data_IF_774333120451
#
_entry.id   IF_774333120451
#
_cell.length_a   1.000
_cell.length_b   1.000
_cell.length_c   1.000
_cell.angle_alpha   90.00
_cell.angle_beta   90.00
_cell.angle_gamma   90.00
#
_symmetry.space_group_name_H-M   'P 1'
#
loop_
_entity.id
_entity.type
_entity.pdbx_description
1 polymer ?
#
# COMPACT_ATOMS: atom_id res chain seq x y z
N UNK A 1 102.16 14.00 -44.44
CA UNK A 1 102.47 12.84 -44.64
C UNK A 1 101.40 11.85 -44.55
N UNK A 2 101.88 10.61 -45.42
CA UNK A 2 101.65 9.33 -45.89
C UNK A 2 100.07 9.30 -45.73
N UNK A 3 99.42 9.02 -47.05
CA UNK A 3 99.46 7.93 -47.94
C UNK A 3 98.77 6.27 -47.39
N UNK A 4 97.77 6.14 -47.27
CA UNK A 4 97.54 5.08 -47.66
C UNK A 4 96.02 4.74 -48.29
N UNK A 5 95.54 3.89 -49.64
CA UNK A 5 94.51 3.80 -50.27
C UNK A 5 94.24 2.06 -50.01
N UNK A 6 93.59 1.21 -50.51
CA UNK A 6 92.44 0.89 -50.94
C UNK A 6 92.30 -0.46 -50.09
N UNK A 7 90.97 -1.18 -50.08
CA UNK A 7 90.31 -2.32 -50.90
C UNK A 7 88.98 -2.54 -50.46
N UNK A 8 88.14 -2.95 -51.49
CA UNK A 8 87.48 -3.60 -51.62
C UNK A 8 86.58 -5.02 -50.83
N UNK A 9 85.63 -5.13 -50.69
CA UNK A 9 85.12 -6.55 -50.69
C UNK A 9 83.58 -6.29 -50.68
N UNK A 10 82.68 -7.07 -51.81
CA UNK A 10 81.56 -7.07 -52.42
C UNK A 10 80.83 -7.85 -51.55
N UNK A 11 79.28 -7.75 -51.30
CA UNK A 11 77.98 -8.91 -51.56
C UNK A 11 76.94 -8.20 -51.43
N UNK A 12 76.44 -8.45 -53.17
CA UNK A 12 74.99 -8.80 -52.93
C UNK A 12 73.24 -8.65 -52.38
N UNK A 13 72.55 -7.81 -53.04
CA UNK A 13 71.43 -8.29 -53.36
C UNK A 13 70.12 -8.79 -52.51
N UNK A 14 69.46 -8.06 -52.18
CA UNK A 14 68.09 -8.43 -52.14
C UNK A 14 66.97 -7.07 -51.84
N UNK A 15 66.06 -6.66 -52.76
CA UNK A 15 64.94 -5.97 -52.71
C UNK A 15 64.21 -6.99 -52.24
N UNK A 16 63.08 -7.01 -51.20
CA UNK A 16 61.97 -7.48 -50.45
C UNK A 16 61.39 -6.89 -49.31
N UNK A 17 60.10 -6.16 -50.85
CA UNK A 17 58.97 -5.73 -49.81
C UNK A 17 58.13 -6.46 -48.83
N UNK A 18 58.28 -6.08 -47.27
CA UNK A 18 56.85 -6.47 -46.73
C UNK A 18 55.56 -5.99 -46.71
N UNK A 19 54.75 -5.85 -47.51
CA UNK A 19 53.62 -7.26 -46.99
C UNK A 19 52.21 -6.19 -45.74
N UNK A 20 51.29 -5.98 -46.12
CA UNK A 20 50.68 -5.22 -45.93
C UNK A 20 49.60 -5.69 -44.06
N UNK A 21 50.19 -4.61 -43.50
CA UNK A 21 49.85 -5.38 -41.97
C UNK A 21 47.79 -4.50 -42.13
N UNK A 22 47.18 -5.34 -42.46
CA UNK A 22 46.05 -5.48 -42.13
C UNK A 22 45.45 -4.78 -40.43
N UNK A 23 45.71 -3.79 -40.12
CA UNK A 23 45.10 -3.33 -39.14
C UNK A 23 43.70 -4.04 -38.82
N UNK A 24 43.09 -4.71 -37.97
CA UNK A 24 42.25 -5.17 -36.97
C UNK A 24 41.56 -4.09 -36.55
N UNK A 25 41.26 -3.21 -37.27
CA UNK A 25 40.40 -2.25 -35.90
C UNK A 25 39.45 -2.79 -35.28
N UNK A 26 40.03 -3.04 -34.22
CA UNK A 26 38.88 -3.54 -33.38
C UNK A 26 37.95 -2.82 -33.00
N UNK A 27 36.97 -2.45 -33.40
CA UNK A 27 36.10 -1.40 -33.42
C UNK A 27 35.17 -2.49 -32.40
N UNK A 28 35.35 -2.71 -31.38
CA UNK A 28 34.44 -3.28 -29.62
C UNK A 28 33.13 -2.17 -30.19
N UNK A 29 32.00 -2.12 -30.75
CA UNK A 29 30.77 -1.65 -30.15
C UNK A 29 30.34 -2.07 -29.50
N UNK A 30 30.52 -1.14 -27.76
CA UNK A 30 30.07 -1.86 -26.56
C UNK A 30 28.62 -1.77 -26.86
N UNK A 31 28.22 -2.94 -27.09
CA UNK A 31 26.23 -2.71 -26.94
C UNK A 31 25.87 -2.29 -25.86
N UNK A 32 25.34 -0.73 -26.35
CA UNK A 32 24.42 -0.06 -25.56
C UNK A 32 23.64 -1.27 -24.58
N UNK A 33 23.74 -0.76 -23.48
CA UNK A 33 23.57 -1.83 -22.40
C UNK A 33 21.80 -1.35 -22.05
N UNK A 34 20.58 -2.27 -22.81
CA UNK A 34 19.68 -1.96 -22.89
C UNK A 34 18.88 -1.72 -21.39
N UNK A 35 18.57 -0.61 -20.99
CA UNK A 35 18.11 0.20 -19.63
C UNK A 35 16.66 0.49 -20.14
N UNK A 36 16.34 -0.03 -18.77
CA UNK A 36 14.23 0.57 -19.04
C UNK A 36 14.10 0.87 -17.76
N UNK A 37 13.13 2.08 -17.83
CA UNK A 37 12.85 2.79 -16.62
C UNK A 37 11.22 2.20 -15.83
N UNK A 38 11.76 2.00 -14.43
CA UNK A 38 10.07 1.85 -13.95
C UNK A 38 9.56 2.49 -12.94
N UNK A 39 8.36 2.61 -12.83
CA UNK A 39 7.63 3.51 -11.61
C UNK A 39 7.14 2.01 -10.83
N UNK A 40 7.74 2.39 -9.65
CA UNK A 40 7.51 1.27 -8.63
C UNK A 40 6.35 1.60 -7.75
N UNK A 41 5.39 0.73 -7.74
CA UNK A 41 4.42 0.77 -7.11
C UNK A 41 4.27 -0.04 -6.13
N UNK A 42 3.62 -0.14 -5.10
CA UNK A 42 3.07 -1.26 -3.77
C UNK A 42 1.97 -1.58 -4.32
N UNK A 43 1.73 -2.96 -3.85
CA UNK A 43 0.63 -3.94 -3.26
C UNK A 43 1.07 -4.98 -2.36
N UNK A 44 0.08 -4.68 -1.31
CA UNK A 44 -0.12 -5.49 -0.49
C UNK A 44 1.48 -6.22 0.20
N UNK A 45 2.23 -4.83 0.56
CA UNK A 45 3.63 -5.09 0.89
C UNK A 45 4.72 -5.60 0.41
N UNK A 46 4.59 -5.29 -1.43
CA UNK A 46 5.46 -6.00 -1.98
C UNK A 46 5.48 -4.95 -3.41
N UNK A 47 6.83 -4.78 -3.76
CA UNK A 47 7.20 -3.30 -4.80
C UNK A 47 6.83 -4.09 -5.98
N UNK A 48 6.27 -3.84 -7.16
CA UNK A 48 6.32 -3.84 -8.54
C UNK A 48 6.12 -2.88 -9.96
N UNK A 49 7.26 -3.25 -10.56
CA UNK A 49 7.49 -2.77 -11.75
C UNK A 49 6.61 -2.16 -12.35
N UNK A 50 6.28 -0.76 -13.31
CA UNK A 50 5.75 -0.63 -14.30
C UNK A 50 6.43 0.00 -15.26
N UNK A 51 6.62 -0.44 -16.40
CA UNK A 51 7.64 0.81 -17.09
C UNK A 51 6.87 1.79 -17.44
N UNK A 52 8.09 2.95 -17.14
CA UNK A 52 7.77 4.05 -17.90
C UNK A 52 6.53 4.33 -18.88
N UNK A 53 7.31 4.03 -19.72
CA UNK A 53 6.84 3.80 -21.45
C UNK A 53 5.45 3.83 -21.50
N UNK A 54 5.29 2.76 -20.58
CA UNK A 54 3.64 2.64 -20.81
C UNK A 54 2.80 3.29 -19.81
N UNK A 55 3.45 4.26 -18.35
CA UNK A 55 2.27 4.67 -17.89
C UNK A 55 2.38 6.34 -18.25
N UNK A 56 1.05 6.55 -18.00
CA UNK A 56 0.53 8.17 -18.32
C UNK A 56 0.46 8.92 -17.16
N UNK A 57 0.09 8.62 -16.21
CA UNK A 57 -0.76 9.40 -15.04
C UNK A 57 -1.08 8.59 -14.03
N UNK A 58 -0.51 9.57 -12.74
CA UNK A 58 -1.11 9.25 -11.43
C UNK A 58 -1.74 9.55 -10.89
N UNK A 59 -3.01 8.84 -10.51
CA UNK A 59 -4.47 9.75 -9.68
C UNK A 59 -4.65 9.37 -8.46
N UNK A 60 -5.14 9.72 -7.38
CA UNK A 60 -6.22 9.25 -6.38
C UNK A 60 -7.30 8.89 -6.40
N UNK A 61 -7.75 7.74 -5.67
CA UNK A 61 -8.85 6.99 -6.57
C UNK A 61 -9.88 8.11 -5.76
N UNK A 62 -9.34 8.84 -4.84
CA UNK A 62 -10.42 9.60 -4.30
C UNK A 62 -10.98 11.18 -4.97
N UNK A 63 -10.35 10.95 -6.50
CA UNK A 63 -10.63 12.47 -7.39
C UNK A 63 -11.69 11.60 -8.34
N UNK A 64 -12.13 10.35 -8.68
CA UNK A 64 -12.75 9.79 -9.56
C UNK A 64 -13.40 8.64 -8.90
N UNK A 65 -15.04 8.48 -9.27
CA UNK A 65 -16.02 7.79 -8.91
C UNK A 65 -15.78 6.60 -9.98
N UNK A 66 -15.31 5.82 -9.28
CA UNK A 66 -15.95 4.37 -10.15
C UNK A 66 -16.86 3.70 -10.52
N UNK A 67 -17.15 3.24 -11.64
CA UNK A 67 -18.95 2.92 -12.16
C UNK A 67 -18.64 1.25 -12.13
N UNK A 68 -19.13 0.46 -11.20
CA UNK A 68 -18.81 -0.97 -11.27
C UNK A 68 -19.60 -1.41 -12.42
N UNK A 69 -18.84 -2.48 -12.93
CA UNK A 69 -19.44 -3.06 -14.09
C UNK A 69 -19.94 -4.32 -13.45
N UNK A 70 -22.01 -4.89 -13.74
CA UNK A 70 -21.79 -6.13 -13.45
C UNK A 70 -21.67 -7.08 -14.20
N UNK A 71 -21.46 -8.44 -13.30
CA UNK A 71 -20.56 -8.93 -14.36
C UNK A 71 -19.52 -9.39 -14.80
N UNK A 72 -18.47 -8.25 -14.60
CA UNK A 72 -17.02 -8.33 -14.85
C UNK A 72 -16.45 -8.96 -13.95
N UNK A 73 -15.22 -9.69 -14.06
CA UNK A 73 -14.41 -10.23 -12.82
C UNK A 73 -13.55 -9.64 -11.94
N UNK A 74 -13.43 -10.67 -10.69
CA UNK A 74 -13.67 -9.63 -9.34
C UNK A 74 -12.73 -8.26 -9.34
N UNK A 75 -10.83 -9.29 -10.50
CA UNK A 75 -10.30 -7.83 -10.94
C UNK A 75 -10.48 -6.60 -11.37
N UNK A 76 -11.81 -6.48 -12.20
CA UNK A 76 -12.29 -5.38 -12.43
C UNK A 76 -12.81 -4.57 -11.65
N UNK A 77 -12.64 -3.34 -10.93
CA UNK A 77 -13.14 -2.50 -10.00
C UNK A 77 -14.37 -1.96 -10.71
N UNK A 78 -14.40 -1.46 -11.95
CA UNK A 78 -15.43 -1.42 -13.10
C UNK A 78 -14.39 -0.26 -14.15
N UNK A 79 -15.18 0.99 -14.56
CA UNK A 79 -14.58 1.98 -15.75
C UNK A 79 -14.83 3.26 -14.67
N UNK A 80 -13.55 4.15 -15.38
CA UNK A 80 -14.17 5.21 -14.97
C UNK A 80 -13.68 6.46 -15.96
N UNK A 81 -14.18 7.18 -16.14
CA UNK A 81 -13.97 8.85 -17.77
C UNK A 81 -13.21 8.85 -17.51
N UNK A 82 -11.74 8.75 -18.22
CA UNK A 82 -10.74 9.80 -17.89
C UNK A 82 -10.06 10.66 -19.41
N UNK A 83 -10.69 11.65 -19.34
CA UNK A 83 -10.22 12.47 -20.19
C UNK A 83 -11.45 12.79 -21.79
N UNK A 84 -12.35 11.88 -21.12
CA UNK A 84 -13.53 11.71 -21.89
C UNK A 84 -13.76 10.40 -22.73
N UNK A 85 -12.66 9.21 -22.12
CA UNK A 85 -12.50 8.22 -22.23
C UNK A 85 -12.65 7.12 -21.67
N UNK A 86 -13.57 6.59 -21.63
CA UNK A 86 -14.12 5.65 -20.75
C UNK A 86 -13.25 4.20 -20.53
N UNK A 87 -12.77 3.71 -19.35
CA UNK A 87 -11.01 3.24 -19.39
C UNK A 87 -11.84 2.16 -17.91
N UNK A 88 -11.20 1.08 -18.61
CA UNK A 88 -11.57 0.03 -16.87
C UNK A 88 -10.00 0.29 -15.85
N UNK A 89 -10.90 -0.49 -14.84
CA UNK A 89 -10.18 -0.25 -13.56
C UNK A 89 -9.99 -1.44 -13.32
N UNK A 90 -8.33 -1.89 -13.50
CA UNK A 90 -8.18 -3.21 -13.13
C UNK A 90 -7.54 -3.03 -11.53
N UNK A 91 -7.80 -4.03 -10.34
CA UNK A 91 -7.10 -3.98 -9.02
C UNK A 91 -6.50 -5.02 -9.10
N UNK A 92 -5.06 -4.21 -8.76
CA UNK A 92 -3.97 -5.15 -9.12
C UNK A 92 -3.51 -6.19 -7.62
N UNK A 93 -4.38 -5.94 -6.58
CA UNK A 93 -4.62 -7.04 -5.13
C UNK A 93 -5.53 -8.13 -5.57
N UNK A 94 -6.74 -7.79 -6.37
CA UNK A 94 -7.43 -8.87 -6.69
C UNK A 94 -6.92 -9.65 -7.90
N UNK A 95 -5.98 -9.29 -8.97
CA UNK A 95 -5.42 -9.71 -9.83
C UNK A 95 -4.42 -10.84 -9.39
N UNK A 96 -3.55 -10.14 -8.11
CA UNK A 96 -2.81 -11.24 -7.85
C UNK A 96 -3.25 -12.44 -6.79
N UNK A 97 -4.50 -12.77 -6.77
CA UNK A 97 -5.58 -13.18 -5.72
C UNK A 97 -4.88 -12.36 -3.55
N UNK A 98 -5.03 -11.67 -3.88
CA UNK A 98 -4.91 -10.52 -2.48
C UNK A 98 -6.35 -9.65 -2.04
N UNK A 99 -6.43 -9.57 -1.29
CA UNK A 99 -8.22 -8.88 -0.57
C UNK A 99 -7.63 -7.77 -1.16
N UNK A 100 -8.94 -6.75 -2.34
CA UNK A 100 -8.68 -5.61 -2.50
C UNK A 100 -8.83 -4.82 -1.42
N UNK A 101 -8.12 -3.62 -1.22
CA UNK A 101 -7.77 -2.60 -0.16
C UNK A 101 -9.73 -1.75 0.05
N UNK A 102 -10.08 -1.61 -1.21
CA UNK A 102 -11.69 -0.86 -0.72
C UNK A 102 -12.07 -2.04 0.76
N UNK A 103 -12.23 -3.53 0.40
CA UNK A 103 -12.72 -4.35 1.25
C UNK A 103 -12.21 -4.87 2.86
N UNK A 104 -10.68 -4.55 2.79
CA UNK A 104 -10.17 -3.81 4.25
C UNK A 104 -10.35 -2.69 4.10
N UNK A 105 -10.64 -1.71 3.78
CA UNK A 105 -10.57 -0.28 4.32
C UNK A 105 -12.23 -0.30 4.87
N UNK A 106 -13.35 -0.84 4.25
CA UNK A 106 -14.98 -1.26 4.63
C UNK A 106 -14.57 -2.32 6.62
N UNK A 107 -13.71 -3.23 6.32
CA UNK A 107 -13.86 -3.92 7.49
C UNK A 107 -13.48 -3.12 8.36
N UNK A 108 -12.57 -2.60 8.37
CA UNK A 108 -11.68 -1.28 9.40
C UNK A 108 -12.74 -0.97 9.71
N UNK A 109 -13.95 0.42 8.90
CA UNK A 109 -14.20 1.18 9.23
C UNK A 109 -15.73 0.78 9.87
N UNK A 110 -15.94 -0.85 9.82
CA UNK A 110 -17.09 -1.29 10.39
C UNK A 110 -16.77 -1.82 11.83
N UNK A 111 -15.22 -1.96 11.80
CA UNK A 111 -15.03 -2.55 13.09
C UNK A 111 -14.83 -1.27 14.14
N UNK A 112 -14.37 0.05 13.55
CA UNK A 112 -13.63 0.91 14.61
C UNK A 112 -15.82 1.65 14.43
N UNK A 113 -16.79 1.80 13.81
CA UNK A 113 -17.99 2.00 14.09
C UNK A 113 -18.68 1.17 15.47
N UNK A 114 -18.41 -0.28 15.17
CA UNK A 114 -18.76 -1.32 16.43
C UNK A 114 -17.94 -0.71 17.72
N UNK A 115 -17.14 -0.47 17.82
CA UNK A 115 -16.29 -0.43 19.54
C UNK A 115 -16.58 1.12 19.58
N UNK A 116 -16.78 2.24 18.43
CA UNK A 116 -17.16 3.39 19.16
C UNK A 116 -18.78 2.82 19.79
N UNK A 117 -19.58 2.51 18.99
CA UNK A 117 -21.06 1.76 19.24
C UNK A 117 -21.33 1.80 20.21
N UNK A 118 -20.06 0.60 21.39
CA UNK A 118 -20.20 -0.67 22.49
C UNK A 118 -20.14 0.55 23.03
N UNK A 119 -19.70 2.01 23.29
CA UNK A 119 -19.60 2.56 24.65
C UNK A 119 -20.74 3.71 24.63
N UNK A 120 -21.19 3.25 23.69
CA UNK A 120 -22.48 4.23 23.11
C UNK A 120 -23.75 3.17 24.14
N UNK A 121 -23.84 2.35 23.45
CA UNK A 121 -24.53 1.56 24.31
C UNK A 121 -24.28 1.04 25.71
N UNK A 122 -22.78 0.96 26.03
CA UNK A 122 -22.83 0.80 27.31
C UNK A 122 -23.39 1.51 28.14
N UNK A 123 -23.08 2.99 27.86
CA UNK A 123 -23.92 4.30 28.63
C UNK A 123 -25.26 4.27 28.42
N UNK A 124 -25.94 3.82 27.38
CA UNK A 124 -27.36 3.71 27.77
C UNK A 124 -27.43 2.57 28.20
N UNK A 125 -27.30 1.52 27.95
CA UNK A 125 -27.41 -0.01 29.49
C UNK A 125 -27.15 0.90 30.78
N UNK A 126 -26.29 1.38 31.49
CA UNK A 126 -26.32 1.93 32.42
C UNK A 126 -27.22 2.83 32.84
N UNK A 127 -27.92 3.86 32.19
CA UNK A 127 -28.83 5.23 32.07
C UNK A 127 -30.03 4.34 32.28
N UNK A 128 -30.17 3.25 31.61
CA UNK A 128 -31.45 2.24 31.79
C UNK A 128 -31.36 1.46 32.93
N UNK A 129 -30.35 0.89 33.26
CA UNK A 129 -29.65 0.52 34.76
C UNK A 129 -30.67 1.57 36.34
N UNK A 130 -30.38 2.69 35.91
CA UNK A 130 -30.35 3.71 36.76
C UNK A 130 -32.05 3.98 37.06
N UNK A 131 -32.43 3.87 36.06
CA UNK A 131 -34.12 4.18 35.94
C UNK A 131 -34.72 3.11 36.22
N UNK A 132 -34.42 1.56 35.89
CA UNK A 132 -35.08 0.63 36.05
C UNK A 132 -34.52 0.06 37.47
N UNK A 133 -35.24 -1.50 38.61
CA UNK A 133 -35.19 -2.18 38.74
C UNK A 133 -33.79 -2.99 38.68
N UNK A 134 -33.61 -3.14 36.87
CA UNK A 134 -32.59 -4.22 36.78
C UNK A 134 -31.01 -3.63 37.06
N UNK A 135 -30.55 -4.93 36.98
CA UNK A 135 -29.25 -4.52 37.57
C UNK A 135 -28.46 -4.52 36.47
N UNK A 136 -26.95 -3.70 36.63
CA UNK A 136 -26.21 -3.52 35.29
C UNK A 136 -25.34 -4.79 35.24
N UNK A 137 -24.92 -5.69 33.70
CA UNK A 137 -24.55 -6.52 33.41
C UNK A 137 -23.42 -6.55 32.72
N UNK A 138 -22.95 -5.19 32.22
CA UNK A 138 -21.52 -4.97 30.99
C UNK A 138 -20.56 -4.69 32.34
N UNK A 139 -19.34 -5.31 31.83
CA UNK A 139 -18.07 -4.83 32.47
C UNK A 139 -17.83 -3.52 32.97
N UNK A 140 -17.51 -3.19 34.21
CA UNK A 140 -16.99 -2.19 34.90
C UNK A 140 -15.57 -2.09 34.37
N UNK A 141 -14.74 -2.74 34.54
CA UNK A 141 -13.41 -2.50 34.29
C UNK A 141 -13.23 -2.81 32.89
N UNK A 142 -12.32 -1.72 32.95
CA UNK A 142 -11.78 -1.26 31.07
C UNK A 142 -11.54 -2.41 30.57
N UNK A 143 -10.44 -2.67 31.18
CA UNK A 143 -9.18 -3.98 30.42
C UNK A 143 -10.56 -5.06 29.78
N UNK A 144 -11.50 -5.26 30.20
CA UNK A 144 -12.18 -6.32 30.23
C UNK A 144 -13.53 -5.82 28.91
N UNK A 145 -13.62 -4.91 28.70
CA UNK A 145 -14.54 -4.40 27.17
C UNK A 145 -13.88 -4.72 26.25
N UNK A 146 -14.70 -4.57 25.23
CA UNK A 146 -14.12 -5.11 23.99
C UNK A 146 -13.34 -3.93 23.35
N UNK A 147 -13.44 -3.01 23.71
CA UNK A 147 -12.75 -2.24 23.27
C UNK A 147 -11.16 -1.80 23.73
N UNK A 148 -11.26 -2.13 24.92
CA UNK A 148 -9.79 -2.34 25.95
C UNK A 148 -9.24 -3.50 25.56
N UNK A 149 -9.49 -4.60 25.55
CA UNK A 149 -9.15 -5.66 25.26
C UNK A 149 -8.08 -4.92 23.50
N UNK A 150 -8.99 -5.02 22.37
CA UNK A 150 -8.96 -4.42 21.08
C UNK A 150 -7.19 -3.14 21.37
N UNK A 151 -7.35 -2.18 22.23
CA UNK A 151 -7.02 -1.03 22.63
C UNK A 151 -5.23 -1.71 22.42
N UNK A 152 -5.09 -2.96 23.72
CA UNK A 152 -4.17 -3.99 24.37
C UNK A 152 -3.32 -4.46 23.01
N UNK A 153 -4.23 -4.79 22.50
CA UNK A 153 -3.62 -5.71 20.91
C UNK A 153 -3.47 -4.70 20.29
N UNK A 154 -3.03 -3.49 20.33
CA UNK A 154 -2.32 -2.33 19.24
C UNK A 154 -0.92 -2.11 20.17
N UNK A 155 -1.07 -2.35 21.43
CA UNK A 155 -0.01 -1.68 21.77
C UNK A 155 0.76 -2.80 22.07
N UNK A 156 0.30 -3.86 22.54
CA UNK A 156 1.30 -5.14 22.52
C UNK A 156 1.86 -5.40 21.21
N UNK A 157 1.30 -5.49 20.06
CA UNK A 157 1.85 -5.44 18.32
C UNK A 157 1.33 -6.50 18.18
N UNK A 158 0.18 -7.68 18.75
CA UNK A 158 -1.00 -8.01 18.13
C UNK A 158 -1.76 -8.11 16.83
N UNK A 159 -2.04 -7.00 17.26
CA UNK A 159 -3.14 -6.33 16.30
C UNK A 159 -2.37 -6.15 14.87
N UNK A 160 -3.37 -6.29 13.90
CA UNK A 160 -2.84 -5.85 12.05
C UNK A 160 -2.75 -4.17 11.93
N UNK A 161 -3.52 -3.71 13.16
CA UNK A 161 -3.90 -1.95 13.40
C UNK A 161 -1.75 -1.27 13.79
N UNK A 162 -1.01 -2.48 14.81
CA UNK A 162 0.22 -2.28 15.53
C UNK A 162 1.20 -1.41 14.47
N UNK A 163 1.56 -2.01 13.72
CA UNK A 163 2.46 -1.17 12.80
C UNK A 163 1.84 0.43 12.20
N UNK A 164 0.76 -0.06 12.00
CA UNK A 164 0.39 1.11 11.42
C UNK A 164 0.10 2.84 12.55
N UNK A 165 -0.01 1.67 13.64
CA UNK A 165 0.31 2.99 14.37
C UNK A 165 1.57 3.08 14.80
N UNK A 166 2.44 2.68 15.26
CA UNK A 166 3.46 2.93 15.46
C UNK A 166 4.41 3.56 13.99
N UNK A 167 4.14 3.33 13.36
CA UNK A 167 4.82 4.29 12.21
C UNK A 167 4.20 6.08 12.05
N UNK A 168 3.48 6.04 12.72
CA UNK A 168 2.20 7.49 12.58
C UNK A 168 2.63 7.88 14.25
N UNK A 169 3.65 9.03 13.90
CA UNK A 169 3.16 9.96 15.48
C UNK A 169 1.88 10.48 15.71
N UNK A 170 0.90 10.74 14.89
CA UNK A 170 0.18 11.74 14.70
C UNK A 170 -1.11 10.57 14.84
N UNK A 171 -1.21 9.07 14.51
CA UNK A 171 -2.14 8.08 15.27
C UNK A 171 -1.60 7.86 16.47
N UNK A 172 -0.10 7.60 16.87
CA UNK A 172 -0.03 7.59 17.93
C UNK A 172 -0.43 8.17 19.07
N UNK A 173 0.02 9.39 18.95
CA UNK A 173 -1.00 10.75 19.70
C UNK A 173 -2.53 10.57 19.96
N UNK A 174 -2.93 10.36 18.96
CA UNK A 174 -4.43 9.70 19.50
C UNK A 174 -5.22 8.40 19.58
N UNK A 175 -4.20 7.66 19.61
CA UNK A 175 -4.24 6.42 20.69
C UNK A 175 -4.39 6.67 21.54
N UNK A 176 -3.20 7.68 22.03
CA UNK A 176 -3.03 7.30 23.36
C UNK A 176 -3.89 8.60 24.10
N UNK A 177 -4.85 9.32 23.49
CA UNK A 177 -5.66 10.16 24.17
C UNK A 177 -7.06 9.11 24.06
N UNK A 178 -7.20 8.26 24.19
CA UNK A 178 -8.45 7.15 24.32
C UNK A 178 -8.34 6.68 25.48
N UNK A 179 -7.04 6.49 26.58
CA UNK A 179 -7.23 6.22 27.75
C UNK A 179 -7.69 6.77 28.81
N UNK A 180 -7.91 8.36 28.91
CA UNK A 180 -8.28 9.03 30.21
C UNK A 180 -10.08 8.81 29.75
N UNK A 181 -10.30 9.28 28.64
CA UNK A 181 -12.02 9.46 28.34
C UNK A 181 -12.64 7.83 28.63
N UNK A 182 -11.71 6.62 28.27
CA UNK A 182 -11.98 5.50 28.56
C UNK A 182 -12.35 4.90 29.52
N UNK A 183 -11.46 5.27 30.16
CA UNK A 183 -10.85 4.82 32.15
C UNK A 183 -12.08 5.51 32.73
N UNK A 184 -12.51 6.99 32.71
CA UNK A 184 -13.39 7.65 32.98
C UNK A 184 -14.95 7.46 32.68
N UNK A 185 -15.38 7.25 31.60
CA UNK A 185 -16.27 5.95 31.96
C UNK A 185 -16.45 5.01 32.45
N UNK A 186 -15.82 4.06 32.55
CA UNK A 186 -16.15 2.97 32.93
C UNK A 186 -16.16 3.19 34.77
N UNK A 187 -14.86 4.26 35.35
CA UNK A 187 -15.28 4.79 36.73
C UNK A 187 -16.89 5.32 37.09
N UNK A 188 -16.91 6.19 36.12
CA UNK A 188 -18.24 6.47 36.36
C UNK A 188 -19.54 5.23 36.79
N UNK A 189 -19.71 4.04 36.05
CA UNK A 189 -20.62 3.04 36.64
C UNK A 189 -20.65 2.66 38.30
N UNK A 190 -19.84 2.51 38.70
CA UNK A 190 -19.37 2.25 40.07
C UNK A 190 -19.92 3.55 41.12
N UNK A 191 -19.71 4.72 40.32
CA UNK A 191 -20.56 6.09 41.09
C UNK A 191 -21.68 6.32 40.62
N UNK A 192 -22.43 5.89 39.53
CA UNK A 192 -23.96 6.05 39.54
C UNK A 192 -24.75 4.83 40.24
N UNK A 193 -24.42 3.78 39.99
CA UNK A 193 -24.58 2.57 40.65
C UNK A 193 -24.89 3.16 42.37
N UNK A 194 -23.31 3.52 42.67
CA UNK A 194 -23.66 3.83 44.04
C UNK A 194 -24.78 4.90 44.46
N UNK A 195 -25.07 5.99 43.90
CA UNK A 195 -26.15 6.77 43.85
C UNK A 195 -27.54 6.46 43.71
N UNK A 196 -27.43 5.75 43.19
CA UNK A 196 -28.96 4.56 42.87
C UNK A 196 -29.44 3.79 44.26
N UNK A 197 -28.18 2.93 44.75
CA UNK A 197 -28.06 2.35 45.80
C UNK A 197 -28.85 3.68 47.32
N UNK A 198 -28.10 4.76 47.01
CA UNK A 198 -28.34 6.04 47.59
C UNK A 198 -29.91 6.37 47.81
N UNK A 199 -30.54 5.90 46.67
CA UNK A 199 -31.57 6.88 46.47
C UNK A 199 -31.96 7.99 45.47
N UNK A 200 -30.37 8.53 45.12
CA UNK A 200 -29.79 10.07 44.86
C UNK A 200 -30.32 9.48 42.99
N UNK A 201 -31.70 8.79 42.65
CA UNK A 201 -31.37 8.94 40.65
C UNK A 201 -31.02 9.87 40.16
N UNK A 202 -31.75 11.32 40.31
CA UNK A 202 -31.17 12.77 39.79
C UNK A 202 -29.66 12.79 39.44
N UNK A 203 -28.99 12.44 40.65
CA UNK A 203 -27.67 13.07 40.64
C UNK A 203 -26.95 11.93 39.52
N UNK A 204 -27.29 10.39 39.76
CA UNK A 204 -26.61 9.78 38.79
C UNK A 204 -26.93 10.31 37.68
N UNK A 205 -28.47 10.34 37.00
CA UNK A 205 -28.29 10.74 35.73
C UNK A 205 -27.85 11.64 35.63
N UNK A 206 -27.69 13.21 36.18
CA UNK A 206 -27.11 14.10 35.67
C UNK A 206 -25.06 13.74 35.52
N UNK A 207 -25.08 12.85 36.49
CA UNK A 207 -23.45 12.48 36.12
C UNK A 207 -23.21 11.69 34.74
N UNK A 208 -24.05 10.75 34.38
CA UNK A 208 -24.40 10.02 32.95
C UNK A 208 -23.99 10.94 32.16
N UNK A 209 -25.23 12.28 32.17
CA UNK A 209 -25.77 13.19 30.99
C UNK A 209 -24.08 13.82 30.81
N UNK A 210 -23.16 14.11 32.02
CA UNK A 210 -22.27 15.13 32.09
C UNK A 210 -21.26 14.07 31.42
N UNK A 211 -20.97 12.65 31.87
CA UNK A 211 -20.07 12.10 30.73
C UNK A 211 -20.46 12.32 29.28
N UNK A 212 -22.00 11.31 29.28
CA UNK A 212 -21.76 12.00 27.71
C UNK A 212 -21.56 12.92 27.05
N UNK A 213 -21.74 14.09 27.63
CA UNK A 213 -21.26 15.45 26.67
C UNK A 213 -19.58 16.01 26.87
N UNK A 214 -18.51 14.88 27.85
CA UNK A 214 -17.71 14.67 28.39
C UNK A 214 -16.60 13.78 27.56
N UNK A 215 -16.30 12.81 27.88
CA UNK A 215 -15.68 11.53 27.78
C UNK A 215 -15.95 10.58 26.23
N UNK A 216 -17.40 10.84 26.61
CA UNK A 216 -18.04 9.93 25.22
C UNK A 216 -18.25 10.55 24.15
N UNK A 217 -18.30 11.80 24.20
CA UNK A 217 -18.04 12.90 22.97
C UNK A 217 -16.72 13.14 22.52
N UNK A 218 -15.75 12.96 23.78
CA UNK A 218 -14.37 13.13 23.38
C UNK A 218 -14.14 11.40 22.47
N UNK A 219 -14.31 10.60 23.41
CA UNK A 219 -14.10 9.53 22.50
C UNK A 219 -14.27 9.29 20.98
N UNK A 220 -15.95 9.71 21.05
CA UNK A 220 -16.17 9.80 19.68
C UNK A 220 -15.57 10.53 18.29
N UNK A 221 -14.98 11.77 18.86
CA UNK A 221 -14.00 12.33 18.19
C UNK A 221 -12.94 11.56 18.47
N UNK A 222 -12.18 11.15 18.82
CA UNK A 222 -11.01 10.14 18.76
C UNK A 222 -11.14 9.22 17.62
N UNK A 223 -12.39 8.36 17.52
CA UNK A 223 -12.58 7.92 17.05
C UNK A 223 -12.75 7.80 15.08
N UNK A 224 -13.48 9.20 15.27
CA UNK A 224 -13.50 10.01 13.71
C UNK A 224 -12.10 10.61 13.44
N UNK A 225 -12.05 11.23 13.82
CA UNK A 225 -9.93 11.24 13.81
C UNK A 225 -9.15 10.46 12.93
N UNK A 226 -9.27 8.96 14.00
CA UNK A 226 -8.35 8.08 13.75
C UNK A 226 -9.01 7.22 12.59
N UNK A 227 -10.45 7.77 12.22
CA UNK A 227 -10.89 6.87 10.72
C UNK A 227 -10.97 7.69 10.21
N UNK A 228 -10.57 8.77 9.67
CA UNK A 228 -10.47 9.72 8.43
C UNK A 228 -8.83 9.24 8.40
N UNK A 229 -8.20 9.62 9.34
CA UNK A 229 -6.61 9.28 9.03
C UNK A 229 -6.15 7.86 8.11
N UNK A 230 -7.07 7.22 8.83
CA UNK A 230 -6.75 5.85 8.53
C UNK A 230 -7.09 5.30 7.30
N UNK A 231 -8.58 5.59 6.90
CA UNK A 231 -8.88 5.61 5.18
C UNK A 231 -8.51 6.26 4.42
N UNK A 232 -7.95 7.62 4.46
CA UNK A 232 -6.67 8.47 3.86
C UNK A 232 -5.61 7.55 3.52
N UNK A 233 -5.03 7.06 4.90
CA UNK A 233 -3.70 6.04 4.42
C UNK A 233 -3.75 4.53 3.49
N UNK A 234 -5.42 4.53 3.65
CA UNK A 234 -5.95 2.89 3.21
C UNK A 234 -5.96 3.64 1.50
N UNK A 235 -6.63 4.68 1.06
CA UNK A 235 -6.77 5.09 -0.27
C UNK A 235 -5.64 4.58 -1.62
N UNK A 236 -6.47 3.86 -2.29
CA UNK A 236 -5.68 3.31 -3.60
C UNK A 236 -5.35 4.26 -4.22
N UNK A 237 -4.01 4.41 -5.10
CA UNK A 237 -3.68 5.27 -6.02
C UNK A 237 -3.61 4.23 -7.26
N UNK A 238 -4.25 5.41 -8.38
CA UNK A 238 -4.71 4.57 -10.38
C UNK A 238 -3.72 5.24 -10.88
N UNK A 239 -2.62 4.04 -10.99
CA UNK A 239 -1.98 4.37 -12.30
C UNK A 239 -2.71 3.82 -14.02
N UNK A 240 -2.51 5.14 -14.49
CA UNK A 240 -2.97 5.21 -16.06
C UNK A 240 -2.10 4.52 -16.77
N UNK A 241 -2.25 3.51 -17.71
CA UNK A 241 -1.22 2.84 -18.25
C UNK A 241 -2.30 3.16 -19.90
N UNK A 242 -0.89 2.94 -20.78
CA UNK A 242 -1.37 2.25 -22.02
C UNK A 242 -0.19 1.37 -22.75
N UNK A 243 -1.14 0.06 -23.24
CA UNK A 243 -0.31 -0.60 -24.11
C UNK A 243 -0.33 -0.56 -25.70
N UNK A 244 -0.13 -0.29 -26.84
CA UNK A 244 -0.65 -0.23 -28.14
C UNK A 244 -1.31 1.14 -28.01
N UNK A 245 -2.60 0.49 -28.06
CA UNK A 245 -4.10 1.73 -28.27
C UNK A 245 -4.99 1.36 -27.42
N UNK A 246 -4.61 0.52 -26.11
CA UNK A 246 -5.58 0.22 -25.08
C UNK A 246 -5.28 0.75 -23.93
N UNK A 247 -6.18 1.64 -23.52
CA UNK A 247 -5.96 2.20 -22.25
C UNK A 247 -6.39 1.98 -20.93
N UNK A 248 -6.38 1.63 -19.43
CA UNK A 248 -6.42 1.11 -18.82
C UNK A 248 -5.51 1.95 -17.34
N UNK A 249 -6.73 1.70 -16.33
CA UNK A 249 -6.45 2.06 -15.10
C UNK A 249 -5.86 1.08 -13.92
N UNK A 250 -4.98 1.09 -12.96
CA UNK A 250 -4.44 -0.11 -12.24
C UNK A 250 -4.77 0.38 -11.02
N UNK A 251 -4.97 -0.29 -10.13
CA UNK A 251 -5.22 0.78 -8.80
C UNK A 251 -4.32 -0.22 -8.05
N UNK A 252 -3.53 0.49 -7.36
CA UNK A 252 -2.33 -0.33 -6.62
C UNK A 252 -2.62 0.56 -4.74
N UNK A 253 -1.73 -0.08 -3.89
CA UNK A 253 -1.61 0.65 -2.89
C UNK A 253 -0.93 1.73 -2.82
N UNK A 254 0.16 2.27 -3.36
CA UNK A 254 0.87 3.40 -2.94
C UNK A 254 2.05 3.46 -4.17
N UNK A 255 2.27 4.57 -4.57
CA UNK A 255 3.72 4.93 -5.52
C UNK A 255 4.68 5.30 -4.75
N UNK A 256 5.77 4.29 -5.21
CA UNK A 256 7.34 4.61 -4.44
C UNK A 256 7.98 5.39 -5.18
N UNK A 257 8.89 4.95 -6.18
CA UNK A 257 9.90 5.72 -6.63
C UNK A 257 10.17 5.12 -7.81
N UNK A 258 10.69 5.81 -8.66
CA UNK A 258 11.20 5.00 -10.03
C UNK A 258 12.75 5.08 -10.24
N UNK A 259 13.20 3.85 -10.77
CA UNK A 259 14.91 2.98 -10.74
C UNK A 259 14.53 3.18 -12.15
N UNK A 260 15.71 2.93 -12.83
CA UNK A 260 16.58 2.65 -14.16
C UNK A 260 16.64 0.82 -14.08
N UNK A 261 16.85 0.36 -14.55
CA UNK A 261 17.26 -1.74 -14.43
C UNK A 261 17.75 -1.78 -16.13
N UNK A 262 19.09 -2.44 -15.66
CA UNK A 262 19.72 -3.06 -16.63
C UNK A 262 18.82 -4.51 -17.30
N UNK A 263 18.23 -4.04 -18.52
CA UNK A 263 17.10 -5.46 -19.43
C UNK A 263 17.93 -6.70 -18.80
N UNK A 264 19.32 -6.86 -18.88
CA UNK A 264 19.98 -8.61 -17.78
C UNK A 264 20.25 -8.56 -16.55
N UNK A 265 19.66 -7.72 -15.89
CA UNK A 265 19.38 -7.92 -13.85
C UNK A 265 18.18 -8.24 -14.31
N UNK A 266 17.39 -8.19 -14.76
CA UNK A 266 15.97 -8.88 -14.60
C UNK A 266 15.97 -10.46 -14.77
N UNK A 267 16.03 -10.78 -13.73
CA UNK A 267 15.68 -12.22 -13.23
C UNK A 267 14.51 -13.27 -13.39
N UNK A 268 14.25 -14.44 -13.87
CA UNK A 268 13.44 -15.31 -14.04
C UNK A 268 12.75 -15.15 -13.05
N UNK A 269 11.24 -15.48 -12.73
CA UNK A 269 10.41 -16.52 -11.59
C UNK A 269 10.89 -17.01 -11.06
N UNK A 270 10.64 -17.51 -10.07
CA UNK A 270 10.87 -18.78 -9.34
C UNK A 270 9.63 -19.85 -9.92
N UNK A 271 10.16 -20.88 -10.84
CA UNK A 271 8.88 -22.00 -11.19
C UNK A 271 7.60 -22.35 -9.68
N UNK A 272 7.74 -21.89 -8.19
CA UNK A 272 7.32 -22.50 -7.44
C UNK A 272 6.06 -21.45 -6.96
N UNK A 273 6.17 -20.15 -7.64
CA UNK A 273 5.09 -18.98 -7.53
C UNK A 273 4.05 -19.07 -8.26
N UNK A 274 3.13 -18.99 -7.16
CA UNK A 274 1.44 -18.89 -7.65
C UNK A 274 1.43 -17.63 -8.48
N UNK A 275 0.61 -17.31 -9.57
CA UNK A 275 -0.27 -16.35 -10.23
C UNK A 275 0.96 -15.63 -10.83
N UNK A 276 2.03 -16.13 -11.08
CA UNK A 276 2.99 -15.45 -11.75
C UNK A 276 3.09 -14.97 -13.16
N UNK A 277 1.88 -15.19 -13.88
CA UNK A 277 1.34 -15.02 -15.26
C UNK A 277 1.21 -13.79 -15.17
N UNK A 278 0.98 -13.01 -14.34
CA UNK A 278 1.33 -11.29 -14.48
C UNK A 278 2.21 -10.69 -14.39
N UNK A 279 3.65 -11.65 -14.16
CA UNK A 279 4.91 -10.85 -13.82
C UNK A 279 5.81 -11.24 -14.98
N UNK A 280 6.83 -10.54 -16.10
CA UNK A 280 7.85 -10.84 -16.39
C UNK A 280 9.32 -11.21 -16.04
N UNK A 281 9.12 -10.31 -14.62
CA UNK A 281 10.91 -11.51 -13.61
C UNK A 281 10.71 -10.47 -12.55
N UNK A 282 11.84 -10.48 -12.24
CA UNK A 282 11.98 -10.15 -10.72
C UNK A 282 13.50 -9.07 -10.81
N UNK A 283 13.71 -7.99 -10.31
CA UNK A 283 14.73 -7.15 -10.43
C UNK A 283 15.61 -7.62 -8.92
N UNK A 284 16.73 -7.27 -8.59
CA UNK A 284 17.07 -7.12 -7.00
C UNK A 284 17.91 -6.41 -7.08
N UNK A 285 17.90 -4.87 -5.96
CA UNK A 285 18.45 -4.31 -6.44
C UNK A 285 19.36 -3.99 -4.79
N UNK A 286 20.18 -3.32 -4.94
CA UNK A 286 22.05 -2.88 -4.17
C UNK A 286 21.49 -3.22 -2.79
N UNK A 287 20.17 -2.44 -2.14
CA UNK A 287 19.63 -1.79 -0.68
C UNK A 287 19.16 -3.10 -0.54
N UNK A 288 18.93 -4.60 -1.25
CA UNK A 288 18.34 -5.47 -0.90
C UNK A 288 17.07 -5.71 -0.90
N UNK A 289 16.82 -4.37 -1.77
CA UNK A 289 14.77 -4.42 -2.08
C UNK A 289 14.50 -5.65 -3.89
N UNK A 290 13.64 -6.25 -3.84
CA UNK A 290 13.24 -7.30 -4.38
C UNK A 290 11.98 -6.12 -5.83
N UNK A 291 11.86 -6.35 -6.84
CA UNK A 291 11.25 -5.37 -7.58
C UNK A 291 10.58 -6.37 -8.36
N UNK A 292 9.17 -7.16 -8.57
CA UNK A 292 8.44 -7.85 -9.28
C UNK A 292 8.25 -7.17 -10.43
N UNK A 293 8.62 -7.34 -11.96
CA UNK A 293 8.27 -6.74 -12.83
C UNK A 293 7.13 -6.95 -13.74
N UNK A 294 6.03 -6.05 -13.42
CA UNK A 294 4.58 -6.07 -14.32
C UNK A 294 4.83 -6.53 -15.91
N UNK A 295 3.96 -7.76 -16.05
CA UNK A 295 3.39 -8.00 -17.31
C UNK A 295 2.37 -6.99 -18.10
N UNK A 296 2.42 -6.10 -18.30
CA UNK A 296 1.17 -5.02 -18.94
C UNK A 296 0.73 -5.75 -19.98
N UNK A 297 1.23 -6.15 -20.86
CA UNK A 297 0.92 -7.18 -22.03
C UNK A 297 -0.27 -7.95 -21.96
N UNK A 298 0.16 -9.03 -20.71
CA UNK A 298 -0.65 -10.16 -20.51
C UNK A 298 -1.67 -9.67 -19.68
N UNK A 299 -1.33 -8.63 -18.93
CA UNK A 299 -2.61 -7.95 -17.91
C UNK A 299 -3.52 -7.65 -18.69
N UNK A 300 -3.23 -6.67 -19.41
CA UNK A 300 -4.63 -6.07 -20.94
C UNK A 300 -4.75 -7.20 -21.34
N UNK A 301 -4.21 -7.89 -22.15
CA UNK A 301 -4.66 -9.60 -22.70
C UNK A 301 -6.07 -10.43 -22.22
N UNK A 302 -5.67 -10.37 -20.48
CA UNK A 302 -6.84 -10.83 -19.74
C UNK A 302 -7.97 -9.64 -19.33
N UNK A 303 -7.61 -8.43 -19.23
CA UNK A 303 -8.73 -7.31 -18.55
C UNK A 303 -9.30 -6.71 -19.53
N UNK A 304 -8.62 -6.22 -20.94
CA UNK A 304 -9.38 -5.29 -21.84
C UNK A 304 -9.27 -6.38 -23.43
N UNK A 305 -9.52 -7.72 -23.26
CA UNK A 305 -9.56 -8.57 -24.56
C UNK A 305 -10.04 -8.00 -26.21
N UNK A 306 -9.01 -7.97 -26.64
CA UNK A 306 -9.10 -7.36 -28.22
C UNK A 306 -10.60 -7.94 -28.82
N UNK A 307 -12.03 -6.57 -29.13
CA UNK A 307 -12.93 -7.15 -29.49
C UNK A 307 -12.61 -7.66 -30.97
N UNK A 308 -11.36 -8.58 -31.44
CA UNK A 308 -11.61 -8.81 -32.31
C UNK A 308 -12.79 -9.85 -33.36
N UNK A 309 -13.32 -8.67 -34.17
CA UNK A 309 -15.00 -9.02 -34.66
C UNK A 309 -14.79 -10.30 -35.75
#
# INVERSE_FOLDING_TARGET
MLSMEPDTTDQAVATLSPTSETGTEFQGEEAAVAVTRYVVVEVNHNFYGMPTSSTVELMSSQMVSVTRVPHSPAFISGVVNHRGTIIPVIDLRSLLGFEPRSAETEKLSHMFEKLKNDHVGWLNALQEAIYTSSAFTKATDPTKCNFGKWYESVIDGTSPMSDMVADDPILKALFDRFNRPHRNIHALAQKALHFKEDGMVDKAIALIDESRDTDLAEMCTIFDQVLEIVSTRLDSMMVITEVGSRKAAIAVDGVSFVVDCEDSSVEPLPDTADNTEFLSGLVHQDDGTYILIADLEHIYNIACPSKDI
#
